data_IF_779868443264
#
_entry.id   IF_779868443264
#
_cell.length_a   1.000
_cell.length_b   1.000
_cell.length_c   1.000
_cell.angle_alpha   90.00
_cell.angle_beta   90.00
_cell.angle_gamma   90.00
#
_symmetry.space_group_name_H-M   'P 1'
#
loop_
_entity.id
_entity.type
_entity.pdbx_description
1 polymer ?
#
# COMPACT_ATOMS: atom_id res chain seq x y z
N UNK A 1 -29.95 12.93 14.91
CA UNK A 1 -29.55 11.69 14.38
C UNK A 1 -28.87 10.82 15.27
N UNK A 2 -28.35 10.98 16.42
CA UNK A 2 -27.84 10.02 17.65
C UNK A 2 -29.17 9.13 18.35
N UNK A 3 -30.17 9.74 18.64
CA UNK A 3 -31.76 8.97 18.61
C UNK A 3 -32.50 7.81 17.34
N UNK A 4 -31.63 8.43 16.54
CA UNK A 4 -32.22 7.44 15.68
C UNK A 4 -31.75 6.00 15.14
N UNK A 5 -30.52 6.25 15.66
CA UNK A 5 -29.51 4.88 15.91
C UNK A 5 -29.21 4.26 17.05
N UNK A 6 -29.92 5.03 18.22
CA UNK A 6 -29.83 4.33 19.44
C UNK A 6 -30.78 3.27 20.29
N UNK A 7 -31.61 3.44 19.11
CA UNK A 7 -33.53 2.56 19.68
C UNK A 7 -33.84 2.17 18.28
N UNK A 8 -33.35 2.57 17.09
CA UNK A 8 -34.55 2.98 15.67
C UNK A 8 -35.84 2.78 15.57
N UNK A 9 -36.52 3.57 17.11
CA UNK A 9 -37.99 3.50 16.80
C UNK A 9 -38.67 1.92 17.09
N UNK A 10 -37.95 1.15 16.78
CA UNK A 10 -38.58 -0.27 16.59
C UNK A 10 -38.12 -1.34 16.73
N UNK A 11 -39.42 -2.04 17.52
CA UNK A 11 -38.97 -3.14 18.48
C UNK A 11 -37.97 -4.32 17.85
N UNK A 12 -37.27 -4.56 18.60
CA UNK A 12 -35.93 -5.68 17.90
C UNK A 12 -37.17 -6.79 17.74
N UNK A 13 -38.03 -6.85 18.63
CA UNK A 13 -39.06 -8.66 18.24
C UNK A 13 -40.48 -8.27 18.64
N UNK A 14 -41.07 -8.66 18.20
CA UNK A 14 -42.96 -9.04 18.67
C UNK A 14 -43.31 -10.24 19.73
N UNK A 15 -43.82 -9.61 20.64
CA UNK A 15 -44.50 -10.79 21.12
C UNK A 15 -45.94 -11.10 20.95
N UNK A 16 -46.33 -11.89 20.32
CA UNK A 16 -47.35 -12.59 19.84
C UNK A 16 -48.06 -13.60 20.48
N UNK A 17 -49.54 -13.51 21.06
CA UNK A 17 -50.36 -14.48 21.57
C UNK A 17 -51.56 -14.47 21.14
N UNK A 18 -51.85 -15.82 20.70
CA UNK A 18 -53.51 -16.03 19.89
C UNK A 18 -54.29 -15.90 20.89
N UNK A 19 -54.31 -15.40 22.29
CA UNK A 19 -55.23 -15.55 23.74
C UNK A 19 -55.08 -13.84 23.68
N UNK A 20 -56.80 -13.47 24.61
CA UNK A 20 -56.43 -11.86 24.34
C UNK A 20 -56.03 -11.82 26.18
N UNK A 21 -54.81 -11.16 26.09
CA UNK A 21 -54.83 -10.71 27.88
C UNK A 21 -55.59 -9.77 28.23
N UNK A 22 -55.86 -9.75 29.60
CA UNK A 22 -56.09 -8.52 30.56
C UNK A 22 -55.49 -7.67 30.95
N UNK A 23 -55.70 -6.28 30.87
CA UNK A 23 -55.31 -5.35 31.06
C UNK A 23 -54.06 -5.01 32.37
N UNK A 24 -54.68 -6.23 33.16
CA UNK A 24 -53.68 -6.17 34.39
C UNK A 24 -52.64 -7.19 33.73
N UNK A 25 -52.95 -8.41 33.64
CA UNK A 25 -52.01 -9.20 32.65
C UNK A 25 -50.67 -8.47 31.70
N UNK A 26 -51.45 -7.51 30.77
CA UNK A 26 -50.48 -7.11 29.90
C UNK A 26 -49.49 -5.57 30.44
N UNK A 27 -49.65 -5.18 31.61
CA UNK A 27 -49.22 -4.70 32.09
C UNK A 27 -47.92 -4.98 33.16
N UNK A 28 -48.50 -6.37 33.50
CA UNK A 28 -47.57 -7.58 33.99
C UNK A 28 -46.02 -7.22 33.09
N UNK A 29 -46.53 -8.40 32.11
CA UNK A 29 -45.60 -8.64 30.91
C UNK A 29 -45.08 -7.62 30.26
N UNK A 30 -45.40 -6.36 30.24
CA UNK A 30 -44.92 -5.35 29.47
C UNK A 30 -43.53 -4.86 30.42
N UNK A 31 -44.12 -5.04 31.91
CA UNK A 31 -43.10 -4.20 32.96
C UNK A 31 -41.68 -5.35 33.47
N UNK A 32 -42.60 -6.87 33.32
CA UNK A 32 -41.27 -8.16 33.20
C UNK A 32 -39.86 -7.73 32.23
N UNK A 33 -40.59 -7.44 31.38
CA UNK A 33 -39.94 -7.49 29.93
C UNK A 33 -39.13 -6.21 29.95
N UNK A 34 -39.23 -5.34 30.00
CA UNK A 34 -38.85 -4.12 30.38
C UNK A 34 -37.77 -3.90 31.25
N UNK A 35 -38.20 -4.82 32.61
CA UNK A 35 -37.32 -4.69 33.59
C UNK A 35 -36.34 -6.09 33.35
N UNK A 36 -36.49 -6.98 32.36
CA UNK A 36 -35.41 -8.23 31.91
C UNK A 36 -34.56 -7.46 31.08
N UNK A 37 -35.30 -6.76 29.88
CA UNK A 37 -34.85 -6.94 28.56
C UNK A 37 -34.45 -5.22 28.16
N UNK A 38 -35.11 -4.38 28.58
CA UNK A 38 -35.08 -2.90 28.11
C UNK A 38 -33.84 -2.03 28.22
N UNK A 39 -32.45 -2.48 28.27
CA UNK A 39 -31.06 -1.99 28.60
C UNK A 39 -30.06 -2.94 27.85
N UNK A 40 -29.15 -2.37 27.53
CA UNK A 40 -28.19 -2.76 26.39
C UNK A 40 -27.25 -3.79 27.42
N UNK A 41 -27.20 -3.34 28.69
CA UNK A 41 -26.43 -3.86 29.56
C UNK A 41 -27.06 -5.64 30.51
N UNK A 42 -28.39 -5.98 29.92
CA UNK A 42 -29.20 -7.12 30.03
C UNK A 42 -28.85 -8.05 28.82
N UNK A 43 -28.27 -7.78 28.07
CA UNK A 43 -28.36 -8.01 26.50
C UNK A 43 -27.75 -10.02 26.91
N UNK A 44 -28.52 -11.16 26.01
CA UNK A 44 -27.79 -12.58 26.41
C UNK A 44 -29.08 -13.31 27.56
N UNK A 45 -30.15 -12.68 27.95
CA UNK A 45 -30.71 -13.18 28.89
C UNK A 45 -31.94 -14.11 28.38
N UNK A 46 -31.86 -15.42 28.79
CA UNK A 46 -32.79 -16.44 28.00
C UNK A 46 -34.56 -15.72 28.66
N UNK A 47 -35.47 -15.77 27.44
CA UNK A 47 -36.60 -15.23 27.54
C UNK A 47 -37.59 -16.33 28.04
N UNK A 48 -38.38 -16.22 29.24
CA UNK A 48 -39.27 -17.22 29.81
C UNK A 48 -40.60 -16.89 29.48
N UNK A 49 -41.31 -17.30 28.64
CA UNK A 49 -42.62 -16.57 27.82
C UNK A 49 -43.98 -17.49 28.67
N UNK A 50 -44.79 -16.82 29.10
CA UNK A 50 -45.98 -17.66 30.16
C UNK A 50 -46.68 -17.94 28.55
N UNK A 51 -47.86 -18.46 29.33
CA UNK A 51 -49.19 -18.39 27.87
C UNK A 51 -49.62 -17.88 26.73
N UNK A 52 -48.34 -18.66 26.16
CA UNK A 52 -48.41 -19.23 24.65
C UNK A 52 -47.88 -18.32 23.68
N UNK A 53 -46.97 -17.19 24.28
CA UNK A 53 -46.21 -16.07 23.91
C UNK A 53 -45.22 -16.60 23.20
N UNK A 54 -45.41 -15.97 21.81
CA UNK A 54 -44.32 -16.37 20.83
C UNK A 54 -43.39 -15.44 20.79
N UNK A 55 -42.02 -14.98 20.99
CA UNK A 55 -41.10 -13.99 20.22
C UNK A 55 -40.73 -14.04 18.88
N UNK A 56 -41.24 -13.10 18.08
CA UNK A 56 -40.68 -13.17 16.84
C UNK A 56 -39.39 -11.88 16.82
N UNK A 57 -38.46 -12.85 16.13
CA UNK A 57 -37.17 -11.45 16.14
C UNK A 57 -37.80 -10.91 15.07
N UNK A 58 -37.54 -8.99 15.09
CA UNK A 58 -37.86 -8.23 13.34
C UNK A 58 -36.42 -8.59 13.04
N UNK A 59 -36.53 -9.56 11.60
CA UNK A 59 -34.98 -9.59 10.73
C UNK A 59 -34.79 -8.01 10.48
N UNK A 60 -33.85 -7.62 10.51
CA UNK A 60 -33.10 -6.45 9.33
C UNK A 60 -33.93 -6.55 8.21
N UNK A 61 -34.71 -5.13 7.87
CA UNK A 61 -35.42 -5.06 6.80
C UNK A 61 -34.13 -4.74 5.56
N UNK A 62 -34.79 -4.62 4.53
CA UNK A 62 -34.21 -4.70 3.52
C UNK A 62 -33.48 -3.27 3.03
N UNK A 63 -34.54 -2.31 3.50
CA UNK A 63 -34.17 -1.00 3.53
C UNK A 63 -32.63 -0.57 4.09
N UNK A 64 -32.68 -1.42 5.51
CA UNK A 64 -31.40 -1.43 6.90
C UNK A 64 -30.38 -2.02 5.90
N UNK A 65 -30.58 -3.18 5.46
CA UNK A 65 -29.20 -3.56 4.19
C UNK A 65 -28.87 -2.90 3.53
N UNK A 66 -29.87 -2.20 2.45
CA UNK A 66 -29.27 -1.08 1.46
C UNK A 66 -28.67 0.04 2.14
N UNK A 67 -29.06 0.71 3.47
CA UNK A 67 -28.76 2.07 3.93
C UNK A 67 -27.30 1.45 4.49
N UNK A 68 -26.79 0.39 5.02
CA UNK A 68 -25.54 0.05 5.23
C UNK A 68 -24.65 -0.36 4.18
N UNK A 69 -24.98 -1.44 2.89
CA UNK A 69 -24.41 -0.68 1.51
C UNK A 69 -24.04 0.67 1.08
N UNK A 70 -25.21 1.13 1.38
CA UNK A 70 -24.96 2.70 0.90
C UNK A 70 -23.70 3.58 1.65
N UNK A 71 -23.86 3.55 3.12
CA UNK A 71 -22.63 3.58 3.92
C UNK A 71 -20.85 3.25 3.48
N UNK A 72 -21.03 1.99 2.97
CA UNK A 72 -19.94 1.63 2.50
C UNK A 72 -19.07 1.99 0.77
N UNK A 73 -20.11 2.63 0.24
CA UNK A 73 -20.32 3.08 -1.34
C UNK A 73 -19.99 4.36 -1.08
N UNK A 74 -20.58 5.35 0.04
CA UNK A 74 -20.12 6.97 0.38
C UNK A 74 -18.96 6.93 1.19
N UNK A 75 -18.38 5.85 1.94
CA UNK A 75 -16.77 6.23 2.40
C UNK A 75 -15.94 5.52 0.96
N UNK A 76 -15.97 4.69 -0.39
CA UNK A 76 -15.68 4.82 -1.20
C UNK A 76 -15.34 6.03 -1.72
N UNK A 77 -16.48 6.58 -2.10
CA UNK A 77 -16.65 7.80 -3.11
C UNK A 77 -15.65 9.05 -2.63
N UNK A 78 -15.54 9.08 -1.13
CA UNK A 78 -14.86 10.30 -0.15
C UNK A 78 -13.27 9.79 -0.40
N UNK A 79 -12.66 8.79 0.03
CA UNK A 79 -11.60 7.75 -0.35
C UNK A 79 -11.27 8.94 -1.80
N UNK A 80 -12.42 7.98 -2.58
CA UNK A 80 -11.55 8.34 -4.18
C UNK A 80 -11.55 9.84 -4.83
N UNK A 81 -12.24 10.85 -3.66
CA UNK A 81 -12.23 12.37 -4.04
C UNK A 81 -10.67 13.25 -3.57
N UNK A 82 -10.32 12.27 -2.54
CA UNK A 82 -9.00 12.15 -1.95
C UNK A 82 -8.01 11.43 -2.61
N UNK A 83 -8.07 10.75 -3.62
CA UNK A 83 -7.02 10.08 -4.70
C UNK A 83 -6.62 9.18 -3.25
N UNK A 84 -7.38 8.78 -2.40
CA UNK A 84 -6.99 7.50 -1.01
C UNK A 84 -7.17 6.11 -1.41
N UNK A 85 -6.25 4.96 -1.29
CA UNK A 85 -6.49 3.73 -1.57
C UNK A 85 -6.99 3.38 -0.36
N UNK A 86 -8.64 2.28 -0.82
CA UNK A 86 -9.22 1.96 -0.15
C UNK A 86 -8.95 0.87 0.51
N UNK A 87 -8.01 0.16 0.40
CA UNK A 87 -7.30 -1.31 1.23
C UNK A 87 -6.80 -0.96 2.03
N UNK A 88 -6.24 0.75 2.26
CA UNK A 88 -5.53 0.76 3.67
C UNK A 88 -6.48 0.79 4.38
N UNK A 89 -8.01 1.21 4.50
CA UNK A 89 -8.88 1.16 5.49
C UNK A 89 -9.55 0.00 5.67
N UNK A 90 -9.39 -0.93 4.58
CA UNK A 90 -10.16 -2.48 4.86
C UNK A 90 -9.55 -3.39 6.05
N UNK A 91 -10.57 -3.90 6.69
CA UNK A 91 -9.96 -4.98 8.25
C UNK A 91 -8.87 -5.92 7.64
N UNK A 92 -9.56 -6.89 6.42
CA UNK A 92 -9.22 -8.15 6.25
C UNK A 92 -7.59 -7.18 5.84
N UNK A 93 -6.53 -6.20 5.58
CA UNK A 93 -5.95 -6.03 4.50
C UNK A 93 -4.24 -7.06 5.29
N UNK A 94 -3.99 -7.63 4.15
CA UNK A 94 -2.72 -8.21 5.07
C UNK A 94 -1.37 -7.21 4.13
N UNK A 95 -0.66 -6.87 4.90
CA UNK A 95 0.63 -6.51 5.38
C UNK A 95 1.28 -5.67 3.66
N UNK A 96 1.25 -6.74 3.31
CA UNK A 96 1.88 -6.59 1.79
C UNK A 96 0.85 -6.14 0.87
N UNK A 97 -0.42 -5.96 0.72
CA UNK A 97 -1.67 -5.07 0.51
C UNK A 97 -1.51 -3.78 0.56
N UNK A 98 -1.56 -3.81 2.33
CA UNK A 98 -1.48 -1.91 2.55
C UNK A 98 -0.12 -1.42 2.50
N UNK A 99 1.12 -1.99 2.17
CA UNK A 99 2.20 -1.30 1.70
C UNK A 99 2.17 -1.16 0.06
N UNK A 100 1.39 -2.15 -0.83
CA UNK A 100 1.29 -1.79 -1.95
C UNK A 100 0.34 -0.21 -1.96
N UNK A 101 -0.66 -0.33 -1.11
CA UNK A 101 -1.48 0.67 -1.68
C UNK A 101 -0.89 1.88 -1.05
N UNK A 102 -0.55 1.97 0.21
CA UNK A 102 0.66 3.03 0.37
C UNK A 102 1.67 3.45 -0.18
N UNK A 103 2.20 2.62 -1.60
CA UNK A 103 3.20 2.71 -2.33
C UNK A 103 2.05 3.72 -3.64
N UNK A 104 1.19 2.84 -3.74
CA UNK A 104 0.25 4.03 -4.53
C UNK A 104 -0.42 5.23 -4.29
N UNK A 105 -0.73 5.14 -3.20
CA UNK A 105 -0.95 6.62 -2.53
C UNK A 105 -0.04 7.83 -2.38
N UNK A 106 1.28 6.89 -1.86
CA UNK A 106 2.44 8.18 -2.21
C UNK A 106 2.45 8.57 -3.79
N UNK A 107 2.79 7.49 -4.96
CA UNK A 107 2.78 7.92 -5.95
C UNK A 107 1.79 8.78 -6.69
N UNK A 108 0.79 8.62 -6.73
CA UNK A 108 -0.42 8.83 -7.20
C UNK A 108 -0.97 10.20 -6.73
N UNK A 109 -1.01 10.75 -5.85
CA UNK A 109 -1.56 11.19 -4.90
C UNK A 109 -0.42 12.57 -4.21
N UNK A 110 0.91 12.29 -3.26
CA UNK A 110 1.25 12.95 -2.76
C UNK A 110 1.76 12.99 -3.60
N UNK A 111 2.93 12.76 -4.28
CA UNK A 111 3.97 13.27 -5.47
C UNK A 111 3.61 14.39 -6.28
N UNK A 112 2.42 14.39 -6.82
CA UNK A 112 2.00 15.34 -8.21
C UNK A 112 1.64 16.50 -6.86
N UNK A 113 0.69 16.44 -5.65
CA UNK A 113 0.60 17.27 -4.58
C UNK A 113 1.95 18.60 -4.09
N UNK A 114 2.70 17.76 -4.07
CA UNK A 114 4.39 18.28 -3.85
C UNK A 114 5.03 18.79 -4.83
N UNK A 115 4.85 18.24 -6.24
CA UNK A 115 5.61 19.28 -7.97
C UNK A 115 4.56 20.00 -7.61
N UNK A 116 2.87 20.32 -7.41
CA UNK A 116 2.65 21.50 -7.22
C UNK A 116 2.91 22.76 -6.84
N UNK A 117 2.94 21.97 -5.12
CA UNK A 117 3.61 23.44 -4.20
C UNK A 117 4.67 23.72 -4.97
N UNK A 118 6.04 22.83 -5.38
CA UNK A 118 7.39 23.20 -5.67
C UNK A 118 7.56 24.49 -6.61
N UNK A 119 6.21 23.73 -7.71
CA UNK A 119 6.25 24.74 -8.71
C UNK A 119 5.75 26.51 -8.31
N UNK A 120 4.56 26.25 -7.36
CA UNK A 120 4.59 27.58 -6.85
C UNK A 120 5.43 28.19 -5.97
N UNK A 121 6.48 27.48 -5.48
CA UNK A 121 7.25 28.35 -4.77
C UNK A 121 8.32 28.69 -5.66
N UNK A 122 8.59 27.77 -6.70
CA UNK A 122 9.98 28.16 -7.43
C UNK A 122 9.42 29.28 -8.74
N UNK A 123 8.15 29.65 -9.19
CA UNK A 123 7.50 30.79 -9.54
C UNK A 123 7.21 31.73 -9.15
N UNK A 124 6.82 31.97 -7.97
CA UNK A 124 5.85 32.55 -7.35
C UNK A 124 7.06 33.65 -6.29
N UNK A 125 7.85 32.44 -5.54
CA UNK A 125 8.41 32.83 -4.43
C UNK A 125 10.12 33.26 -4.65
N UNK A 126 10.36 31.80 -5.34
CA UNK A 126 11.92 32.14 -5.45
C UNK A 126 12.61 33.38 -5.98
N UNK A 127 12.05 33.76 -7.38
CA UNK A 127 12.77 35.12 -7.94
C UNK A 127 12.50 36.34 -7.24
N UNK A 128 11.70 36.44 -6.33
CA UNK A 128 11.95 37.51 -5.21
C UNK A 128 13.32 37.64 -4.01
N UNK A 129 13.97 36.67 -4.36
CA UNK A 129 14.89 36.57 -3.37
C UNK A 129 16.01 36.70 -4.29
N UNK A 130 16.36 35.35 -5.09
CA UNK A 130 17.47 35.17 -6.13
C UNK A 130 17.13 34.08 -6.93
N UNK A 131 16.91 34.75 -8.48
CA UNK A 131 16.96 33.59 -9.32
C UNK A 131 17.98 32.21 -9.50
N UNK A 132 18.98 32.23 -9.09
CA UNK A 132 19.44 30.91 -8.72
C UNK A 132 18.94 29.85 -7.97
N UNK A 133 18.33 30.52 -6.46
CA UNK A 133 17.81 29.58 -5.76
C UNK A 133 16.57 28.36 -6.34
N UNK A 134 15.96 27.15 -6.61
CA UNK A 134 15.70 26.20 -6.69
C UNK A 134 15.39 25.35 -5.01
N UNK A 135 13.96 25.07 -5.43
CA UNK A 135 13.27 24.39 -4.24
C UNK A 135 12.66 22.87 -5.15
N UNK A 136 12.93 22.12 -4.56
CA UNK A 136 12.23 20.54 -4.53
C UNK A 136 12.26 19.41 -3.43
N UNK A 137 11.74 18.82 -3.13
CA UNK A 137 11.03 17.96 -2.22
C UNK A 137 12.06 16.77 -2.69
N UNK A 138 12.42 16.09 -1.50
CA UNK A 138 12.97 14.55 -1.74
C UNK A 138 11.89 13.97 -2.22
N UNK A 139 11.43 12.91 -2.87
CA UNK A 139 10.41 11.66 -3.06
C UNK A 139 10.54 11.14 -1.90
N UNK A 140 8.50 11.17 -1.65
CA UNK A 140 8.20 10.50 -0.62
C UNK A 140 7.78 8.86 -1.14
N UNK A 141 7.88 8.53 -2.19
CA UNK A 141 7.61 7.93 -2.97
C UNK A 141 9.20 6.33 -2.61
N UNK A 142 8.29 5.57 -1.85
CA UNK A 142 9.84 4.17 -1.43
C UNK A 142 10.23 3.98 -2.81
N UNK A 143 11.66 3.87 -3.15
CA UNK A 143 11.75 3.03 -4.39
C UNK A 143 12.00 1.71 -3.80
N UNK A 144 12.32 1.15 -4.69
CA UNK A 144 12.14 -0.81 -4.56
C UNK A 144 13.54 -1.05 -4.91
N UNK A 145 14.42 -0.94 -3.60
CA UNK A 145 15.43 -1.47 -3.41
C UNK A 145 15.93 -2.81 -3.62
N UNK A 146 15.04 -3.45 -4.12
CA UNK A 146 16.04 -4.92 -4.41
C UNK A 146 15.61 -4.95 -5.94
N UNK A 147 14.56 -4.62 -6.80
CA UNK A 147 14.85 -4.24 -7.96
C UNK A 147 15.37 -3.15 -8.97
N UNK A 148 16.55 -1.94 -7.90
CA UNK A 148 17.02 -1.29 -8.31
C UNK A 148 18.74 -2.32 -8.25
N UNK A 149 18.36 -2.94 -6.91
CA UNK A 149 19.71 -3.84 -6.94
C UNK A 149 20.33 -4.96 -7.86
N UNK A 150 18.81 -5.79 -8.27
CA UNK A 150 18.86 -6.64 -9.08
C UNK A 150 18.75 -6.16 -10.55
N UNK A 151 18.60 -4.88 -11.42
CA UNK A 151 18.85 -4.29 -12.30
C UNK A 151 20.38 -4.03 -12.14
N UNK A 152 20.83 -3.41 -10.88
CA UNK A 152 22.19 -3.51 -10.99
C UNK A 152 23.24 -4.16 -11.21
N UNK A 153 23.05 -5.08 -10.42
CA UNK A 153 23.86 -6.56 -10.46
C UNK A 153 23.89 -7.30 -12.05
N UNK A 154 22.54 -7.13 -13.10
CA UNK A 154 22.54 -7.65 -14.28
C UNK A 154 23.22 -6.81 -14.99
N UNK A 155 23.11 -5.45 -15.13
CA UNK A 155 23.99 -4.25 -16.35
C UNK A 155 25.08 -4.40 -15.72
N UNK A 156 25.94 -4.47 -14.68
CA UNK A 156 27.06 -4.23 -14.50
C UNK A 156 28.17 -5.43 -15.43
N UNK A 157 29.21 -4.85 -15.52
CA UNK A 157 29.67 -5.74 -16.85
C UNK A 157 29.09 -6.01 -17.86
N UNK A 158 27.95 -6.04 -18.05
CA UNK A 158 27.47 -6.19 -19.45
C UNK A 158 27.23 -4.74 -20.52
N UNK A 159 26.95 -4.06 -19.41
CA UNK A 159 25.91 -2.39 -20.00
C UNK A 159 27.06 -1.07 -19.56
N UNK A 160 27.42 -1.25 -18.37
CA UNK A 160 27.66 0.24 -17.52
C UNK A 160 28.96 -0.94 -17.20
N UNK A 161 30.27 0.02 -17.25
CA UNK A 161 31.12 -0.49 -15.92
C UNK A 161 31.13 -0.26 -14.58
N UNK A 162 32.40 -1.04 -13.63
CA UNK A 162 31.89 -1.03 -12.42
C UNK A 162 31.99 0.21 -11.64
N UNK A 163 33.08 1.13 -12.23
CA UNK A 163 33.21 2.66 -12.25
C UNK A 163 31.73 3.66 -12.17
N UNK A 164 31.05 3.39 -13.72
CA UNK A 164 29.84 3.88 -13.71
C UNK A 164 28.85 3.51 -12.79
N UNK A 165 28.88 2.21 -12.01
CA UNK A 165 27.69 2.03 -11.50
C UNK A 165 28.45 2.33 -10.02
N UNK A 166 29.53 2.41 -9.58
CA UNK A 166 29.90 3.06 -8.12
C UNK A 166 29.27 4.70 -8.43
N UNK A 167 29.33 5.24 -9.28
CA UNK A 167 29.12 6.66 -9.46
C UNK A 167 28.09 7.14 -9.24
N UNK A 168 26.58 6.20 -9.56
CA UNK A 168 25.32 5.94 -9.52
C UNK A 168 24.60 6.03 -8.16
N UNK A 169 26.11 5.66 -7.65
CA UNK A 169 25.83 5.02 -5.93
C UNK A 169 26.87 6.44 -4.92
N UNK A 170 27.16 7.32 -5.66
CA UNK A 170 28.29 8.27 -4.92
C UNK A 170 29.18 7.80 -4.21
N UNK A 171 29.67 6.54 -4.65
CA UNK A 171 31.19 5.71 -4.47
C UNK A 171 32.28 6.39 -5.02
N UNK A 172 33.62 6.18 -4.69
CA UNK A 172 35.06 6.78 -4.91
C UNK A 172 35.16 5.71 -6.84
N UNK A 173 35.72 6.03 -7.12
CA UNK A 173 36.33 4.87 -8.25
C UNK A 173 37.19 4.13 -7.61
N UNK A 174 37.18 3.13 -8.41
CA UNK A 174 38.32 2.00 -7.70
C UNK A 174 39.65 1.82 -9.24
N UNK A 175 40.60 1.57 -9.43
CA UNK A 175 41.49 1.25 -10.31
C UNK A 175 41.26 -0.08 -11.01
N UNK A 176 41.15 -0.09 -12.01
CA UNK A 176 40.71 -1.32 -13.31
C UNK A 176 38.99 -1.26 -13.08
N UNK A 177 38.12 -0.33 -12.75
CA UNK A 177 36.82 -0.40 -13.03
C UNK A 177 36.29 -0.22 -14.26
N UNK A 178 36.54 0.49 -15.19
CA UNK A 178 36.63 1.03 -16.56
C UNK A 178 36.66 0.21 -17.54
N UNK A 179 37.12 -1.21 -17.39
CA UNK A 179 37.05 -2.30 -18.10
C UNK A 179 35.51 -2.97 -18.29
N UNK A 180 35.18 -3.78 -19.11
CA UNK A 180 33.71 -4.63 -18.82
C UNK A 180 34.56 -5.82 -19.02
N UNK A 181 34.37 -6.65 -18.72
CA UNK A 181 34.56 -8.47 -18.18
C UNK A 181 33.96 -9.05 -18.79
N UNK A 182 34.15 -9.87 -19.80
CA UNK A 182 33.33 -10.74 -20.32
C UNK A 182 33.09 -12.30 -19.28
N UNK A 183 32.07 -12.96 -19.05
CA UNK A 183 32.21 -13.74 -18.50
C UNK A 183 32.83 -15.12 -19.34
N UNK A 184 34.66 -15.73 -18.50
CA UNK A 184 34.90 -17.02 -19.35
C UNK A 184 33.83 -18.14 -19.72
N UNK A 185 32.90 -18.47 -19.27
CA UNK A 185 31.86 -19.45 -20.01
C UNK A 185 31.20 -19.05 -21.02
N UNK A 186 31.21 -17.91 -21.53
CA UNK A 186 30.68 -17.09 -22.79
C UNK A 186 31.44 -16.95 -24.07
N UNK A 187 32.23 -18.47 -24.27
CA UNK A 187 32.71 -18.63 -25.43
C UNK A 187 31.68 -18.92 -26.79
N UNK A 188 31.48 -18.47 -27.71
CA UNK A 188 30.90 -19.25 -28.73
C UNK A 188 31.25 -20.51 -28.94
N UNK A 189 30.71 -21.65 -29.18
CA UNK A 189 30.81 -22.50 -29.24
C UNK A 189 30.78 -22.61 -30.94
N UNK A 190 32.62 -23.07 -31.29
CA UNK A 190 32.64 -22.87 -32.69
C UNK A 190 33.99 -22.55 -33.29
N UNK A 191 34.75 -21.37 -31.87
CA UNK A 191 35.90 -21.15 -31.85
C UNK A 191 36.77 -22.01 -30.95
N UNK A 192 37.81 -22.66 -32.01
CA UNK A 192 38.92 -23.22 -31.44
C UNK A 192 40.24 -22.32 -30.93
N UNK A 193 40.00 -22.39 -29.78
CA UNK A 193 40.99 -21.03 -28.54
C UNK A 193 42.42 -21.28 -29.34
N UNK A 194 43.23 -21.43 -30.83
CA UNK A 194 44.30 -22.05 -31.05
C UNK A 194 45.07 -20.95 -31.95
N UNK A 195 44.32 -20.13 -32.99
CA UNK A 195 44.85 -19.19 -33.22
C UNK A 195 45.13 -17.53 -33.04
N UNK A 196 44.47 -17.44 -32.27
CA UNK A 196 44.64 -15.69 -31.48
C UNK A 196 45.56 -15.38 -30.55
N UNK A 197 45.64 -16.35 -29.38
CA UNK A 197 46.50 -16.24 -28.19
C UNK A 197 47.80 -16.26 -28.23
N UNK A 198 48.40 -16.74 -29.29
CA UNK A 198 49.53 -16.22 -29.55
C UNK A 198 50.10 -15.19 -30.04
N UNK A 199 49.46 -14.87 -30.84
CA UNK A 199 49.50 -13.40 -31.43
C UNK A 199 49.37 -12.16 -30.73
N UNK A 200 48.58 -12.64 -29.58
CA UNK A 200 48.26 -11.21 -28.48
C UNK A 200 49.52 -11.20 -27.46
N UNK A 201 50.03 -12.29 -27.17
CA UNK A 201 51.06 -12.78 -26.32
C UNK A 201 52.22 -12.14 -26.62
N UNK A 202 52.63 -12.60 -28.19
CA UNK A 202 53.89 -11.88 -28.94
C UNK A 202 53.81 -10.92 -28.77
N UNK A 203 52.90 -9.85 -29.02
CA UNK A 203 52.83 -8.50 -28.98
C UNK A 203 53.12 -8.08 -27.73
N UNK A 204 52.39 -8.33 -26.38
CA UNK A 204 52.61 -7.93 -25.37
C UNK A 204 54.01 -8.16 -24.67
N UNK A 205 54.57 -9.34 -25.02
CA UNK A 205 56.04 -9.50 -24.52
C UNK A 205 56.76 -7.97 -25.70
N UNK A 206 56.87 -7.88 -26.77
CA UNK A 206 57.53 -6.99 -27.57
C UNK A 206 57.44 -5.69 -26.90
N UNK A 207 56.23 -4.72 -25.96
CA UNK A 207 55.93 -3.90 -25.62
C UNK A 207 56.47 -3.97 -24.37
N UNK A 208 56.85 -5.05 -23.61
CA UNK A 208 57.53 -4.98 -22.39
C UNK A 208 58.58 -4.94 -22.25
N UNK A 209 59.38 -5.61 -23.35
CA UNK A 209 60.45 -5.67 -23.50
C UNK A 209 61.22 -3.83 -23.86
N UNK A 210 60.49 -3.39 -24.68
CA UNK A 210 60.97 -2.11 -24.99
C UNK A 210 60.74 -0.90 -24.20
N UNK A 211 59.73 -1.62 -23.36
CA UNK A 211 59.84 -0.66 -22.12
C UNK A 211 60.20 -0.78 -20.55
N UNK A 212 61.43 -1.72 -20.89
CA UNK A 212 62.61 -2.38 -20.08
C UNK A 212 63.80 -2.15 -20.27
N UNK A 213 63.93 -1.82 -22.00
CA UNK A 213 65.23 -1.28 -22.52
C UNK A 213 65.66 0.07 -22.74
N UNK A 214 64.45 0.96 -22.09
CA UNK A 214 64.23 2.48 -21.71
C UNK A 214 64.51 2.83 -20.47
N UNK A 215 65.12 1.80 -19.30
CA UNK A 215 65.56 2.88 -17.99
C UNK A 215 66.99 2.23 -18.10
#
# INVERSE_FOLDING_TARGET
ENALFSNMARPDGVLETDESLGDVEFKRVKREWNQVYGHVKKSGKTALLEKGLKYKPIALSPRELSYLAGRKVTKEEICNAYGQSLALYDKDANRANADNATYIFMRDTISPRHRRQEQKINEQLLPRYDERLFCAFESCVPEDKEFKHKVRIESVDKIITRNDARQEIGKEDVEGGDTLYIDSRLIPLGTTPEEEVEEVSGKIAELVKEKLCLK
#
